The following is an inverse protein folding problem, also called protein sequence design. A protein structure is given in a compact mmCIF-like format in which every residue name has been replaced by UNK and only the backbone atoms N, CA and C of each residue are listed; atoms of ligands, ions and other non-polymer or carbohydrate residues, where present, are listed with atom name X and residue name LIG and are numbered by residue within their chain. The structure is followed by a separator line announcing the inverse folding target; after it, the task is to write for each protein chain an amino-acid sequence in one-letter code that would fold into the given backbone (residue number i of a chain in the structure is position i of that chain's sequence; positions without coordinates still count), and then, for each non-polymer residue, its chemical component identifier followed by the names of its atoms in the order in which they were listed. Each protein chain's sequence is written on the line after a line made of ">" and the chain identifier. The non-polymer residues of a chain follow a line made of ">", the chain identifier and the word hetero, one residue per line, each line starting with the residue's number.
data_IF_038855955864
#
_entry.id   IF_038855955864
#
_cell.length_a   1.000
_cell.length_b   1.000
_cell.length_c   1.000
_cell.angle_alpha   90.00
_cell.angle_beta   90.00
_cell.angle_gamma   90.00
#
_symmetry.space_group_name_H-M   'P 1'
#
loop_
_entity.id
_entity.type
_entity.pdbx_description
1 polymer ?
#
# COMPACT_ATOMS: atom_id res chain seq x y z
N UNK A 1 -12.58 -16.39 -11.41
CA UNK A 1 -11.75 -15.42 -13.03
C UNK A 1 -10.98 -16.59 -14.05
N UNK A 2 -11.70 -16.69 -14.37
CA UNK A 2 -10.27 -17.78 -15.42
C UNK A 2 -9.42 -17.10 -15.54
N UNK A 3 -8.66 -17.17 -15.74
CA UNK A 3 -7.04 -16.41 -16.19
C UNK A 3 -6.72 -17.09 -17.60
N UNK A 4 -6.44 -16.09 -18.70
CA UNK A 4 -6.06 -16.51 -20.03
C UNK A 4 -4.85 -16.88 -19.54
N UNK A 5 -4.16 -17.32 -21.13
CA UNK A 5 -3.15 -17.60 -21.40
C UNK A 5 -1.81 -17.07 -20.97
N UNK A 6 -0.95 -17.65 -19.95
CA UNK A 6 -0.18 -16.87 -18.72
C UNK A 6 1.43 -17.12 -19.42
N UNK A 7 2.21 -15.50 -19.56
CA UNK A 7 2.97 -15.98 -20.16
C UNK A 7 4.37 -16.12 -19.79
N UNK A 8 5.08 -17.24 -20.51
CA UNK A 8 6.24 -18.36 -20.12
C UNK A 8 7.38 -17.31 -19.16
N UNK A 9 7.18 -15.71 -18.74
CA UNK A 9 7.98 -15.39 -17.72
C UNK A 9 7.17 -14.81 -16.41
N UNK A 10 5.87 -15.05 -16.42
CA UNK A 10 5.01 -15.10 -15.57
C UNK A 10 4.31 -16.10 -15.10
N UNK A 11 3.96 -16.02 -13.83
CA UNK A 11 3.48 -16.99 -12.67
C UNK A 11 2.02 -16.33 -12.18
N UNK A 12 1.13 -17.68 -12.25
CA UNK A 12 -0.74 -17.19 -11.82
C UNK A 12 -0.77 -18.18 -11.01
N UNK A 13 -1.62 -18.06 -9.62
CA UNK A 13 -1.77 -18.86 -8.54
C UNK A 13 -2.57 -18.42 -7.61
N UNK A 14 -3.35 -19.51 -7.01
CA UNK A 14 -4.11 -18.37 -5.99
C UNK A 14 -3.68 -17.65 -4.60
N UNK A 15 -2.40 -18.35 -4.30
CA UNK A 15 -1.47 -17.82 -3.41
C UNK A 15 -0.26 -17.91 -3.34
N UNK A 16 0.78 -17.18 -2.44
CA UNK A 16 2.10 -17.31 -2.57
C UNK A 16 2.70 -16.65 -1.06
N UNK A 17 3.62 -17.09 -0.99
CA UNK A 17 4.22 -16.60 0.69
C UNK A 17 4.51 -15.58 0.22
N UNK A 18 3.79 -14.04 -0.06
CA UNK A 18 4.08 -13.17 -0.33
C UNK A 18 5.42 -12.09 0.82
N UNK A 19 5.23 -12.33 2.03
CA UNK A 19 6.69 -11.44 2.72
C UNK A 19 7.90 -12.41 2.00
N UNK A 20 7.99 -13.38 2.35
CA UNK A 20 9.56 -14.34 1.78
C UNK A 20 9.68 -14.16 0.54
N UNK A 21 8.65 -14.21 -0.31
CA UNK A 21 8.93 -13.70 -1.67
C UNK A 21 9.92 -12.54 -1.46
N UNK A 22 8.83 -11.12 -1.31
CA UNK A 22 9.30 -9.79 -1.05
C UNK A 22 10.73 -9.88 -0.60
N UNK A 23 10.93 -10.19 0.68
CA UNK A 23 12.46 -10.49 1.28
C UNK A 23 13.32 -11.23 0.42
N UNK A 24 12.86 -12.66 -0.13
CA UNK A 24 13.96 -12.85 -1.13
C UNK A 24 14.44 -12.10 -2.40
N UNK A 25 13.53 -11.56 -2.81
CA UNK A 25 13.40 -10.93 -4.68
C UNK A 25 13.93 -9.18 -4.21
N UNK A 26 13.88 -8.62 -2.95
CA UNK A 26 14.23 -7.29 -2.69
C UNK A 26 15.52 -6.77 -3.29
N UNK A 27 16.71 -7.55 -3.62
CA UNK A 27 17.69 -7.12 -4.11
C UNK A 27 17.45 -7.14 -5.54
N UNK A 28 16.74 -7.60 -6.43
CA UNK A 28 15.99 -7.35 -7.60
C UNK A 28 14.37 -7.02 -7.81
N UNK A 29 13.96 -6.79 -7.17
CA UNK A 29 12.44 -6.24 -7.01
C UNK A 29 12.52 -5.19 -7.55
N UNK A 30 11.38 -4.89 -8.85
CA UNK A 30 11.72 -3.74 -9.42
C UNK A 30 10.72 -2.55 -8.80
N UNK A 31 9.68 -2.91 -8.63
CA UNK A 31 8.37 -2.64 -8.12
C UNK A 31 7.22 -3.26 -7.25
N UNK A 32 6.27 -3.17 -7.00
CA UNK A 32 5.04 -3.96 -6.75
C UNK A 32 3.76 -2.94 -7.23
N UNK A 33 2.86 -3.90 -8.44
CA UNK A 33 1.71 -3.42 -8.48
C UNK A 33 0.63 -3.67 -7.50
N UNK A 34 0.13 -3.32 -6.49
CA UNK A 34 -0.85 -3.91 -5.93
C UNK A 34 -2.23 -2.68 -5.38
N UNK A 35 -3.31 -3.08 -5.01
CA UNK A 35 -4.35 -2.57 -4.99
C UNK A 35 -4.25 -1.65 -3.52
N UNK A 36 -3.71 -1.90 -2.39
CA UNK A 36 -3.34 -0.37 -1.88
C UNK A 36 -3.74 -1.09 -0.17
N UNK A 37 -3.73 -2.08 -0.28
CA UNK A 37 -4.33 -2.94 1.52
C UNK A 37 -3.15 -2.24 2.26
N UNK A 38 -3.23 -2.83 3.30
CA UNK A 38 -2.09 -2.09 4.43
C UNK A 38 -1.50 -2.59 4.30
N UNK A 39 -1.75 -4.18 4.24
CA UNK A 39 -0.63 -5.30 4.79
C UNK A 39 0.33 -5.08 3.24
N UNK A 40 0.17 -5.44 2.42
CA UNK A 40 1.48 -5.58 0.97
C UNK A 40 2.06 -3.85 1.24
N UNK A 41 1.31 -2.63 1.29
CA UNK A 41 1.73 -1.50 1.31
C UNK A 41 2.81 -1.48 2.01
N UNK A 42 2.57 -2.10 3.35
CA UNK A 42 3.80 -1.88 4.29
C UNK A 42 4.58 -2.63 4.14
N UNK A 43 4.51 -4.10 3.51
CA UNK A 43 5.14 -4.94 3.56
C UNK A 43 6.31 -4.29 2.22
N UNK A 44 5.79 -3.85 1.10
CA UNK A 44 6.39 -3.40 -0.20
C UNK A 44 7.45 -2.39 0.60
N UNK A 45 7.06 -1.45 0.90
CA UNK A 45 7.86 -0.10 1.53
C UNK A 45 8.64 -0.98 2.73
N UNK A 46 8.66 -1.60 3.61
CA UNK A 46 9.37 -2.18 4.56
C UNK A 46 10.94 -2.92 3.82
N UNK A 47 10.43 -3.48 2.65
CA UNK A 47 11.60 -3.87 1.41
C UNK A 47 12.45 -2.89 0.85
N UNK A 48 11.36 -1.49 0.47
CA UNK A 48 12.17 -0.47 -0.34
C UNK A 48 11.67 -0.60 -1.91
N UNK A 49 10.70 -1.42 -1.83
CA UNK A 49 10.09 -1.01 -3.24
C UNK A 49 9.02 -0.15 -3.42
N UNK A 50 9.06 0.21 -4.31
CA UNK A 50 8.13 1.46 -5.33
C UNK A 50 7.04 0.87 -5.44
N UNK A 51 5.77 1.45 -6.02
CA UNK A 51 4.34 1.03 -6.04
C UNK A 51 3.72 1.87 -7.00
N UNK A 52 2.80 1.16 -7.28
CA UNK A 52 1.86 1.04 -8.61
C UNK A 52 0.59 0.98 -7.39
N UNK A 53 -0.18 1.68 -7.33
CA UNK A 53 -1.60 1.46 -6.51
C UNK A 53 -2.80 1.45 -7.24
N UNK A 54 -3.73 0.41 -7.19
CA UNK A 54 -5.06 0.82 -8.01
C UNK A 54 -6.30 0.56 -6.83
N UNK A 55 -6.55 1.62 -6.63
CA UNK A 55 -7.10 1.56 -5.25
C UNK A 55 -8.30 1.02 -5.65
N UNK A 56 -9.92 0.43 -4.36
CA UNK A 56 -10.87 0.58 -4.81
C UNK A 56 -11.36 0.98 -3.81
N UNK A 57 -11.32 0.62 -2.32
CA UNK A 57 -12.37 0.54 -1.44
C UNK A 57 -11.76 1.12 -0.19
N UNK A 58 -12.34 1.48 0.89
CA UNK A 58 -11.81 1.81 2.36
C UNK A 58 -10.31 2.25 2.37
N UNK A 59 -9.32 1.77 3.18
CA UNK A 59 -8.00 2.55 3.65
C UNK A 59 -7.30 2.50 2.05
N UNK A 60 -7.31 1.45 1.07
CA UNK A 60 -6.65 1.29 -0.12
C UNK A 60 -6.65 3.20 -0.92
N UNK A 61 -7.22 3.76 -0.96
CA UNK A 61 -7.99 4.86 -1.37
C UNK A 61 -6.59 5.95 -0.34
N UNK A 62 -6.51 6.19 0.57
CA UNK A 62 -5.49 6.60 1.66
C UNK A 62 -4.47 6.10 1.30
N UNK A 63 -3.91 5.18 1.32
CA UNK A 63 -2.28 4.39 1.33
C UNK A 63 -2.47 5.12 -0.05
N UNK A 64 -2.92 4.46 -1.50
CA UNK A 64 -2.74 5.63 -2.67
C UNK A 64 -2.03 6.91 -3.03
N UNK A 65 -2.82 7.66 -2.03
CA UNK A 65 -2.43 8.94 -1.59
C UNK A 65 -1.74 9.11 -0.92
N UNK A 66 -0.79 8.29 0.06
CA UNK A 66 0.24 8.52 0.86
C UNK A 66 1.17 7.91 -0.06
N UNK A 67 1.43 7.13 -1.06
CA UNK A 67 2.29 6.49 -2.10
C UNK A 67 3.18 8.04 -2.56
N UNK A 68 1.73 8.58 -3.52
CA UNK A 68 2.17 9.83 -4.26
C UNK A 68 2.67 10.94 -3.25
N UNK A 69 2.25 11.12 -2.04
CA UNK A 69 2.55 12.27 -1.54
C UNK A 69 4.12 12.51 -0.80
N UNK A 70 4.57 10.65 -0.66
CA UNK A 70 5.86 10.44 -0.23
C UNK A 70 6.88 10.13 -1.17
N UNK A 71 6.37 10.15 -2.63
CA UNK A 71 6.98 10.20 -3.77
C UNK A 71 8.00 8.55 -3.89
N UNK A 72 6.57 7.86 -3.54
CA UNK A 72 7.11 6.15 -3.62
C UNK A 72 6.71 5.47 -4.43
N UNK A 73 5.30 5.77 -5.05
CA UNK A 73 4.73 5.56 -6.42
C UNK A 73 3.51 6.30 -7.08
N UNK A 74 3.13 5.88 -7.85
CA UNK A 74 1.91 6.50 -8.80
C UNK A 74 0.66 5.48 -8.57
N UNK A 75 -0.57 6.78 -8.62
CA UNK A 75 -1.96 6.28 -8.01
C UNK A 75 -2.74 5.71 -9.81
N UNK A 76 -3.40 4.82 -10.16
CA UNK A 76 -3.62 4.33 -11.62
C UNK A 76 -5.33 4.36 -10.62
N UNK A 77 -6.17 4.82 -11.40
CA UNK A 77 -7.39 4.74 -10.21
C UNK A 77 -8.14 3.55 -11.38
N UNK A 78 -9.02 3.08 -10.52
CA UNK A 78 -9.97 1.87 -11.30
C UNK A 78 -11.24 2.63 -11.76
N UNK A 79 -11.45 1.59 -13.32
CA UNK A 79 -12.75 2.37 -13.60
C UNK A 79 -13.77 2.30 -12.75
N UNK A 80 -14.68 3.14 -12.75
CA UNK A 80 -16.32 2.82 -11.94
C UNK A 80 -16.99 1.58 -12.48
N UNK A 81 -17.23 0.38 -12.06
CA UNK A 81 -17.88 -0.68 -12.17
C UNK A 81 -18.87 -0.07 -11.97
N UNK A 82 -20.22 0.07 -13.01
CA UNK A 82 -21.89 0.23 -12.43
C UNK A 82 -22.16 -0.91 -11.57
N UNK A 83 -22.49 -0.68 -10.64
CA UNK A 83 -22.94 -1.34 -9.23
C UNK A 83 -23.96 -2.50 -9.55
N UNK A 84 -23.68 -3.68 -10.00
CA UNK A 84 -24.79 -4.44 -9.59
C UNK A 84 -24.69 -4.48 -8.38
N UNK A 85 -26.51 -4.28 -7.65
CA UNK A 85 -26.84 -4.09 -5.92
C UNK A 85 -26.52 -4.69 -5.03
N UNK A 86 -25.29 -6.32 -5.86
CA UNK A 86 -25.24 -7.48 -5.14
C UNK A 86 -24.10 -7.84 -4.66
N UNK A 87 -23.11 -7.29 -4.88
CA UNK A 87 -21.71 -7.41 -4.00
C UNK A 87 -21.14 -6.73 -3.26
N UNK A 88 -22.16 -5.48 -2.90
CA UNK A 88 -21.16 -5.16 -1.46
C UNK A 88 -21.78 -4.96 -0.21
N UNK A 89 -21.41 -6.33 0.39
CA UNK A 89 -21.39 -6.39 1.74
C UNK A 89 -19.71 -6.53 2.35
N UNK A 90 -18.76 -5.41 2.10
CA UNK A 90 -18.11 -5.20 2.79
C UNK A 90 -18.10 -4.76 4.55
N UNK A 91 -17.90 -5.13 5.53
CA UNK A 91 -18.00 -4.56 6.90
C UNK A 91 -17.29 -3.32 7.36
N UNK A 92 -17.53 -1.92 6.87
CA UNK A 92 -16.76 -1.25 7.82
C UNK A 92 -16.59 -1.04 8.94
N UNK A 93 -14.77 -1.01 9.22
CA UNK A 93 -14.74 -0.91 10.93
C UNK A 93 -14.50 0.20 10.89
N UNK A 94 -14.25 0.44 12.50
CA UNK A 94 -14.43 1.42 13.47
C UNK A 94 -13.07 2.57 13.07
N UNK A 95 -12.31 2.09 11.94
CA UNK A 95 -11.02 3.17 11.95
C UNK A 95 -11.87 3.65 10.83
N UNK A 96 -12.53 4.04 10.20
CA UNK A 96 -13.11 4.27 8.95
C UNK A 96 -13.55 6.10 9.11
N UNK A 97 -14.32 6.14 10.00
CA UNK A 97 -14.51 7.21 11.00
C UNK A 97 -13.44 8.15 11.42
N UNK A 98 -11.83 7.80 11.51
CA UNK A 98 -11.22 8.64 12.10
C UNK A 98 -9.97 9.83 11.05
N UNK A 99 -10.31 8.71 9.70
CA UNK A 99 -9.36 9.16 8.20
C UNK A 99 -10.03 10.15 7.37
N UNK A 100 -11.33 10.63 7.78
CA UNK A 100 -12.26 10.95 6.52
C UNK A 100 -11.67 12.50 5.88
N UNK A 101 -10.93 12.84 6.73
CA UNK A 101 -11.30 15.10 6.40
C UNK A 101 -9.92 15.19 5.81
N UNK A 102 -9.15 13.60 5.03
CA UNK A 102 -7.98 14.01 3.99
C UNK A 102 -8.66 13.44 3.14
N UNK A 103 -9.51 12.39 2.76
CA UNK A 103 -9.44 11.62 1.81
C UNK A 103 -11.03 11.78 0.57
N UNK A 104 -11.50 13.07 1.13
CA UNK A 104 -12.92 13.88 0.66
C UNK A 104 -11.98 14.55 -0.69
N UNK A 105 -11.11 14.69 -0.98
CA UNK A 105 -10.78 15.54 -2.36
C UNK A 105 -10.12 14.42 -3.59
N UNK A 106 -9.55 13.11 -3.62
CA UNK A 106 -9.32 12.31 -4.25
C UNK A 106 -10.17 11.57 -4.57
N UNK A 107 -11.35 11.99 -4.93
CA UNK A 107 -12.47 10.91 -5.48
C UNK A 107 -12.61 11.37 -7.03
N UNK A 108 -11.21 11.63 -7.23
CA UNK A 108 -11.35 11.63 -9.26
C UNK A 108 -11.71 10.49 -9.85
N UNK A 109 -12.91 10.59 -9.91
CA UNK A 109 -13.43 9.25 -10.94
C UNK A 109 -12.30 9.47 -12.33
N UNK A 110 -11.83 7.98 -12.82
CA UNK A 110 -11.25 8.21 -13.85
C UNK A 110 -12.05 8.58 -15.30
N UNK A 111 -12.16 9.33 -15.98
CA UNK A 111 -12.82 9.63 -17.24
C UNK A 111 -12.98 7.92 -18.08
N UNK A 112 -14.22 7.72 -17.88
CA UNK A 112 -14.83 6.57 -18.93
C UNK A 112 -14.26 5.98 -20.54
N UNK A 113 -13.39 7.09 -20.80
CA UNK A 113 -12.67 6.97 -21.94
C UNK A 113 -11.05 6.39 -22.01
N UNK A 114 -10.27 6.58 -20.71
CA UNK A 114 -9.20 5.94 -20.28
C UNK A 114 -9.10 4.37 -20.33
N UNK A 115 -8.29 3.60 -21.35
CA UNK A 115 -7.82 2.54 -21.40
C UNK A 115 -7.72 2.11 -19.99
N UNK A 116 -8.36 1.17 -19.15
CA UNK A 116 -7.44 0.85 -17.73
C UNK A 116 -6.22 -0.15 -17.78
N UNK A 117 -5.94 -0.44 -18.89
CA UNK A 117 -4.62 -1.76 -18.82
C UNK A 117 -3.75 -0.73 -19.37
N UNK A 118 -3.90 0.13 -20.48
CA UNK A 118 -2.94 1.13 -21.07
C UNK A 118 -2.74 2.25 -19.75
N UNK A 119 -3.73 2.38 -18.73
CA UNK A 119 -3.09 3.28 -17.53
C UNK A 119 -2.30 2.53 -16.37
N UNK A 120 -2.36 1.14 -16.42
CA UNK A 120 -1.29 0.52 -15.38
C UNK A 120 -0.38 0.48 -15.97
N UNK A 121 -0.49 0.17 -17.49
CA UNK A 121 1.02 -0.26 -18.49
C UNK A 121 2.27 1.35 -17.78
N UNK A 122 1.67 2.28 -17.94
CA UNK A 122 1.72 3.34 -18.52
C UNK A 122 2.65 3.47 -17.12
N UNK A 123 1.85 3.74 -15.88
CA UNK A 123 1.92 4.32 -14.75
C UNK A 123 3.21 2.87 -14.00
N UNK A 124 3.62 1.74 -14.51
CA UNK A 124 4.55 0.25 -14.54
C UNK A 124 5.85 0.90 -14.71
N UNK A 125 5.87 1.39 -16.58
CA UNK A 125 6.61 2.07 -17.24
C UNK A 125 7.35 3.55 -16.41
N UNK A 126 6.22 4.44 -15.67
CA UNK A 126 6.79 5.62 -15.21
C UNK A 126 7.44 4.79 -14.27
N UNK A 127 6.91 4.17 -12.87
CA UNK A 127 7.95 3.93 -11.51
C UNK A 127 8.82 2.85 -12.19
N UNK A 128 8.89 2.28 -13.20
CA UNK A 128 10.18 1.63 -13.50
C UNK A 128 10.97 2.37 -14.42
N UNK A 129 10.64 3.28 -14.98
CA UNK A 129 11.75 4.08 -15.63
C UNK A 129 12.27 5.16 -14.86
N UNK A 130 11.70 6.00 -14.06
CA UNK A 130 11.90 6.79 -13.21
C UNK A 130 12.73 6.23 -11.89
N UNK A 131 13.89 6.40 -11.36
CA UNK A 131 14.25 5.97 -10.34
C UNK A 131 14.52 6.77 -8.65
N UNK A 132 13.99 8.29 -9.12
CA UNK A 132 13.57 8.63 -7.93
C UNK A 132 12.61 8.02 -6.74
N UNK A 133 11.44 7.12 -7.57
CA UNK A 133 10.70 6.47 -6.60
C UNK A 133 11.25 5.25 -6.08
N UNK A 134 12.25 4.37 -6.25
CA UNK A 134 12.97 3.37 -5.80
C UNK A 134 13.99 4.15 -5.07
N UNK A 135 14.77 5.35 -5.18
CA UNK A 135 15.03 5.89 -3.95
C UNK A 135 14.50 6.33 -2.83
N UNK A 136 13.41 7.08 -3.11
CA UNK A 136 12.30 7.35 -2.34
C UNK A 136 11.95 6.37 -1.11
N UNK A 137 11.21 5.14 -1.88
CA UNK A 137 11.14 3.85 -1.25
C UNK A 137 12.30 3.15 -0.49
N UNK A 138 13.33 3.10 -0.57
CA UNK A 138 14.30 2.44 0.31
C UNK A 138 15.10 3.49 1.52
N UNK A 139 14.95 4.95 1.07
CA UNK A 139 14.79 6.14 2.17
C UNK A 139 13.46 5.85 3.11
N UNK A 140 12.39 5.71 2.74
CA UNK A 140 11.58 5.32 3.69
C UNK A 140 11.93 3.51 4.36
N UNK A 141 12.01 2.63 3.57
CA UNK A 141 12.34 1.17 4.29
C UNK A 141 13.47 1.71 5.90
N UNK A 142 14.77 2.52 5.23
CA UNK A 142 16.07 2.74 6.20
C UNK A 142 15.14 3.54 7.37
N UNK A 143 14.48 4.41 7.19
CA UNK A 143 13.60 5.08 8.58
C UNK A 143 12.76 4.28 9.02
N UNK A 144 11.92 3.35 8.29
CA UNK A 144 11.10 2.75 9.03
C UNK A 144 12.08 1.47 10.29
N UNK A 145 13.16 1.12 9.69
CA UNK A 145 14.26 0.68 10.34
C UNK A 145 14.40 1.39 11.49
N UNK A 146 14.97 2.45 11.51
CA UNK A 146 15.46 3.37 12.53
C UNK A 146 14.81 4.06 13.27
N UNK A 147 13.18 4.08 13.26
CA UNK A 147 12.39 4.05 13.84
C UNK A 147 12.03 3.39 14.92
N UNK A 148 13.05 2.16 14.98
CA UNK A 148 12.74 0.99 16.18
C UNK A 148 11.62 0.21 16.44
N UNK A 149 10.26 0.49 15.64
CA UNK A 149 9.14 -0.11 15.54
C UNK A 149 8.32 -0.25 16.78
N UNK A 150 8.47 -1.97 16.73
CA UNK A 150 6.95 -2.68 17.95
C UNK A 150 8.25 -2.55 19.12
N UNK A 151 9.38 -2.82 18.89
CA UNK A 151 10.47 -2.50 20.48
C UNK A 151 10.49 -1.08 21.02
N UNK A 152 10.79 -0.60 20.39
CA UNK A 152 10.78 1.59 20.64
C UNK A 152 9.29 1.76 21.35
N UNK A 153 8.30 1.30 20.78
CA UNK A 153 6.57 1.18 20.88
C UNK A 153 6.72 0.05 22.66
N UNK A 154 7.05 -0.75 22.46
CA UNK A 154 7.06 -1.53 23.88
C UNK A 154 7.44 -0.82 24.75
N UNK A 155 9.19 -0.48 24.57
CA UNK A 155 9.59 0.72 25.66
C UNK A 155 8.64 1.69 25.93
N UNK A 156 8.29 2.58 25.08
CA UNK A 156 7.49 3.73 25.80
C UNK A 156 6.49 2.89 26.24
N UNK A 157 5.26 2.00 26.17
CA UNK A 157 4.13 1.73 26.54
C UNK A 157 5.12 1.11 28.28
N UNK A 158 5.76 0.17 28.34
CA UNK A 158 6.70 -0.29 29.63
C UNK A 158 6.83 1.23 30.59
N UNK A 159 7.69 2.64 30.00
CA UNK A 159 7.73 3.93 30.44
C UNK A 159 6.66 4.39 31.09
N UNK A 160 5.73 4.32 30.43
CA UNK A 160 4.18 4.80 31.02
C UNK A 160 3.63 3.89 32.09
N UNK A 161 3.44 2.97 32.15
CA UNK A 161 3.33 2.33 33.25
C UNK A 161 4.15 1.89 34.03
N UNK A 162 5.15 2.38 34.27
CA UNK A 162 6.41 2.49 35.50
C UNK A 162 5.80 3.78 36.28
N UNK A 163 5.44 5.40 35.26
CA UNK A 163 5.60 5.96 35.92
C UNK A 163 4.20 6.32 36.85
N UNK A 164 3.07 5.59 36.26
CA UNK A 164 2.05 5.83 36.66
C UNK A 164 1.85 4.55 37.89
N UNK A 165 2.68 3.57 37.87
CA UNK A 165 2.33 3.15 39.02
C UNK A 165 3.34 3.16 40.57
N UNK A 166 4.12 4.59 40.09
CA UNK A 166 5.01 5.12 40.95
C UNK A 166 3.95 6.48 41.58
N UNK A 167 3.20 6.62 41.24
CA UNK A 167 2.22 8.06 41.56
C UNK A 167 1.10 7.84 42.80
N UNK A 168 1.25 5.79 43.13
CA UNK A 168 0.15 5.96 43.96
C UNK A 168 0.62 5.39 45.66
N UNK A 169 2.07 5.64 45.65
CA UNK A 169 2.66 4.75 46.90
C UNK A 169 3.41 6.19 48.14
N UNK A 170 2.74 7.60 47.81
CA UNK A 170 3.46 8.04 48.70
C UNK A 170 1.96 8.37 49.81
#
# INVERSE_FOLDING_TARGET
>A
VEVGEVPANAVCVPAVPQVQLLHKAAAGLALVLTHGGQNTFMEALAVGAPLVVCPGFGDQIANGARAKDMGVGVVVPRPLVKADKEGMQGQAGPSDALTGARAAEHDAAVPSEVNYEEAVAAGVREVFGAGHFAERAVAVAVGLKQAGGTKRAAELVAQVVQRAGGAGMS
#
